data_IF_270658851341
#
_entry.id   IF_270658851341
#
_cell.length_a   1.000
_cell.length_b   1.000
_cell.length_c   1.000
_cell.angle_alpha   90.00
_cell.angle_beta   90.00
_cell.angle_gamma   90.00
#
_symmetry.space_group_name_H-M   'P 1'
#
loop_
_entity.id
_entity.type
_entity.pdbx_description
1 polymer ?
#
# COMPACT_ATOMS: atom_id res chain seq x y z
N UNK A 1 19.13 41.86 -2.77
CA UNK A 1 19.78 40.30 -2.97
C UNK A 1 19.64 39.22 -1.62
N UNK A 2 20.23 39.85 -0.24
CA UNK A 2 20.32 38.98 0.88
C UNK A 2 18.99 38.61 1.47
N UNK A 3 17.55 39.22 1.03
CA UNK A 3 16.37 38.91 1.50
C UNK A 3 16.07 38.02 0.64
N UNK A 4 16.15 37.68 -0.64
CA UNK A 4 15.63 36.82 -1.56
C UNK A 4 15.94 35.46 -1.09
N UNK A 5 17.80 35.52 -0.89
CA UNK A 5 18.39 34.05 -0.70
C UNK A 5 17.77 34.23 1.04
N UNK A 6 17.42 34.43 1.77
CA UNK A 6 16.50 34.53 3.26
C UNK A 6 15.10 33.52 2.91
N UNK A 7 14.57 34.31 1.95
CA UNK A 7 13.29 33.80 1.47
C UNK A 7 13.21 32.56 1.02
N UNK A 8 13.90 32.39 0.05
CA UNK A 8 14.33 30.85 -0.47
C UNK A 8 14.81 29.81 0.31
N UNK A 9 16.18 30.52 1.37
CA UNK A 9 16.14 29.48 2.66
C UNK A 9 14.98 28.95 2.94
N UNK A 10 14.13 29.94 3.75
CA UNK A 10 12.72 29.83 4.06
C UNK A 10 12.18 28.43 3.48
N UNK A 11 11.69 28.80 2.48
CA UNK A 11 10.63 28.15 1.43
C UNK A 11 11.48 26.48 1.51
N UNK A 12 12.48 26.64 1.27
CA UNK A 12 13.29 25.28 1.04
C UNK A 12 13.23 24.67 2.63
N UNK A 13 13.51 25.44 3.70
CA UNK A 13 12.85 25.03 5.05
C UNK A 13 11.91 24.49 5.33
N UNK A 14 10.79 25.13 4.86
CA UNK A 14 9.51 24.68 4.73
C UNK A 14 8.75 23.76 3.86
N UNK A 15 9.60 23.40 2.86
CA UNK A 15 9.45 22.34 1.94
C UNK A 15 9.73 20.99 2.72
N UNK A 16 10.78 20.46 3.11
CA UNK A 16 11.77 19.41 3.82
C UNK A 16 10.89 19.42 4.89
N UNK A 17 10.48 19.92 6.06
CA UNK A 17 9.39 19.97 7.26
C UNK A 17 8.43 19.43 7.30
N UNK A 18 7.56 20.42 5.53
CA UNK A 18 6.67 19.68 5.11
C UNK A 18 6.31 17.91 4.69
N UNK A 19 7.27 17.75 4.04
CA UNK A 19 7.76 16.62 3.09
C UNK A 19 7.39 15.56 4.92
N UNK A 20 7.87 16.07 5.88
CA UNK A 20 8.24 14.50 7.05
C UNK A 20 6.63 14.81 7.97
N UNK A 21 5.85 15.89 7.71
CA UNK A 21 5.03 16.40 8.02
C UNK A 21 3.95 15.61 7.41
N UNK A 22 4.11 15.88 5.82
CA UNK A 22 2.54 15.10 5.41
C UNK A 22 2.79 13.97 5.55
N UNK A 23 3.78 12.99 5.83
CA UNK A 23 4.31 11.71 5.82
C UNK A 23 3.39 11.04 6.98
N UNK A 24 3.57 12.22 8.19
CA UNK A 24 3.27 11.54 9.73
C UNK A 24 1.41 11.95 9.35
N UNK A 25 1.18 12.98 8.34
CA UNK A 25 -0.42 12.99 8.21
C UNK A 25 -0.86 11.69 7.24
N UNK A 26 -0.69 11.44 6.29
CA UNK A 26 -0.79 10.36 5.45
C UNK A 26 -0.84 9.22 6.56
N UNK A 27 0.16 8.72 7.13
CA UNK A 27 -0.39 7.59 7.91
C UNK A 27 -1.12 7.93 9.19
N UNK A 28 -1.53 9.09 10.05
CA UNK A 28 -2.84 8.93 10.47
C UNK A 28 -3.92 9.03 9.65
N UNK A 29 -3.88 9.66 8.87
CA UNK A 29 -5.14 10.06 7.79
C UNK A 29 -5.82 8.24 7.20
N UNK A 30 -4.65 7.07 6.78
CA UNK A 30 -4.70 6.23 6.65
C UNK A 30 -5.07 5.15 7.75
N UNK A 31 -4.97 5.36 9.28
CA UNK A 31 -5.52 4.94 10.56
C UNK A 31 -7.14 5.51 10.89
N UNK A 32 -6.89 6.62 10.18
CA UNK A 32 -8.72 7.32 10.48
C UNK A 32 -9.78 6.62 9.21
N UNK A 33 -9.15 6.38 8.12
CA UNK A 33 -9.89 5.68 7.39
C UNK A 33 -10.00 4.17 8.14
N UNK A 34 -8.94 3.53 8.14
CA UNK A 34 -9.68 2.27 8.65
C UNK A 34 -10.27 1.89 10.10
N UNK A 35 -10.36 3.00 10.98
CA UNK A 35 -11.43 3.08 11.86
C UNK A 35 -12.72 3.73 11.90
N UNK A 36 -12.80 4.35 10.48
CA UNK A 36 -14.41 4.39 10.26
C UNK A 36 -15.12 3.12 10.04
N UNK A 37 -16.44 3.55 11.35
CA UNK A 37 -17.18 2.28 11.27
C UNK A 37 -18.32 1.98 9.92
N UNK A 38 -17.62 1.45 8.42
CA UNK A 38 -18.41 1.32 7.76
C UNK A 38 -18.65 -0.24 7.79
N UNK A 39 -19.52 -1.04 6.83
CA UNK A 39 -19.69 -2.17 6.88
C UNK A 39 -18.72 -2.91 6.52
N UNK A 40 -17.72 -2.46 5.72
CA UNK A 40 -16.21 -3.37 5.03
C UNK A 40 -15.63 -3.29 6.13
N UNK A 41 -15.41 -2.53 7.39
CA UNK A 41 -14.52 -2.05 7.88
C UNK A 41 -14.67 -3.11 9.67
N UNK A 42 -16.17 -3.50 9.74
CA UNK A 42 -16.75 -4.43 10.61
C UNK A 42 -16.31 -6.10 10.25
N UNK A 43 -15.66 -6.53 8.86
CA UNK A 43 -15.44 -7.87 8.43
C UNK A 43 -14.10 -8.42 9.21
N UNK A 44 -14.38 -9.45 9.23
CA UNK A 44 -12.67 -9.72 10.28
C UNK A 44 -11.80 -9.70 9.47
N UNK A 45 -10.76 -9.33 9.79
CA UNK A 45 -9.51 -8.88 9.24
C UNK A 45 -9.07 -9.99 8.85
N UNK A 46 -9.11 -11.24 8.94
CA UNK A 46 -8.49 -12.32 8.24
C UNK A 46 -9.22 -12.64 7.13
N UNK A 47 -10.34 -12.70 6.58
CA UNK A 47 -11.19 -12.80 5.69
C UNK A 47 -10.45 -11.98 4.71
N UNK A 48 -10.47 -10.61 4.71
CA UNK A 48 -10.08 -9.39 3.79
C UNK A 48 -8.98 -9.67 3.31
N UNK A 49 -7.83 -10.03 4.45
CA UNK A 49 -6.72 -10.39 4.01
C UNK A 49 -6.26 -11.18 3.14
N UNK A 50 -7.17 -12.73 3.24
CA UNK A 50 -7.41 -13.81 2.13
C UNK A 50 -7.58 -13.37 0.77
N UNK A 51 -8.83 -12.97 1.16
CA UNK A 51 -9.71 -12.02 -0.31
C UNK A 51 -9.04 -11.69 -1.04
N UNK A 52 -7.96 -11.17 -0.77
CA UNK A 52 -7.14 -9.73 -1.38
C UNK A 52 -6.04 -10.44 -1.61
N UNK A 53 -5.22 -11.20 -1.17
CA UNK A 53 -4.01 -12.29 -1.48
C UNK A 53 -4.23 -12.99 -2.87
N UNK A 54 -5.72 -13.52 -2.40
CA UNK A 54 -6.60 -14.64 -3.39
C UNK A 54 -6.81 -13.97 -4.58
N UNK A 55 -7.22 -12.36 -4.50
CA UNK A 55 -7.80 -11.97 -5.75
C UNK A 55 -6.61 -11.42 -6.29
N UNK A 56 -5.06 -10.86 -5.63
CA UNK A 56 -4.03 -10.54 -6.47
C UNK A 56 -3.38 -11.48 -6.88
N UNK A 57 -3.16 -13.03 -6.13
CA UNK A 57 -2.95 -14.29 -6.95
C UNK A 57 -3.39 -14.91 -8.31
N UNK A 58 -5.07 -14.61 -8.13
CA UNK A 58 -5.81 -14.63 -9.54
C UNK A 58 -5.56 -13.52 -10.90
N UNK A 59 -5.70 -12.64 -10.31
CA UNK A 59 -5.31 -11.38 -11.29
C UNK A 59 -3.65 -11.74 -11.82
N UNK A 60 -2.50 -12.06 -11.40
CA UNK A 60 -1.74 -12.53 -11.50
C UNK A 60 -1.57 -13.49 -12.76
N UNK A 61 -1.97 -14.76 -12.45
CA UNK A 61 -2.42 -15.96 -12.82
C UNK A 61 -3.20 -15.72 -14.41
N UNK A 62 -3.94 -14.51 -14.49
CA UNK A 62 -4.02 -14.60 -16.19
C UNK A 62 -3.10 -14.40 -17.42
N UNK A 63 -3.59 -15.31 -18.35
CA UNK A 63 -2.63 -15.27 -19.23
C UNK A 63 -2.09 -13.89 -19.78
N UNK A 64 -0.91 -13.47 -20.53
CA UNK A 64 -0.01 -12.14 -21.03
C UNK A 64 -1.30 -11.69 -22.13
N UNK A 65 -2.50 -12.35 -23.18
CA UNK A 65 -3.18 -11.99 -23.70
C UNK A 65 -4.49 -12.08 -23.84
N UNK A 66 -4.84 -12.54 -22.03
CA UNK A 66 -6.26 -12.03 -21.78
C UNK A 66 -7.08 -11.28 -21.20
N UNK A 67 -7.13 -9.79 -21.73
CA UNK A 67 -7.45 -8.41 -21.66
C UNK A 67 -8.82 -8.67 -20.97
N UNK A 68 -9.50 -9.24 -22.01
CA UNK A 68 -10.98 -9.40 -21.76
C UNK A 68 -11.44 -9.97 -20.07
N UNK A 69 -11.03 -10.98 -20.00
CA UNK A 69 -10.75 -11.34 -18.94
C UNK A 69 -10.54 -10.67 -17.51
N UNK A 70 -9.07 -10.26 -17.81
CA UNK A 70 -8.59 -8.99 -16.62
C UNK A 70 -9.33 -8.10 -16.73
N UNK A 71 -10.46 -7.73 -17.57
CA UNK A 71 -10.73 -6.19 -17.22
C UNK A 71 -12.63 -6.48 -16.31
N UNK A 72 -12.89 -7.38 -16.21
CA UNK A 72 -13.52 -8.79 -15.70
C UNK A 72 -13.75 -8.40 -14.10
N UNK A 73 -11.83 -8.47 -13.32
CA UNK A 73 -11.59 -8.57 -12.19
C UNK A 73 -11.43 -7.11 -11.40
N UNK A 74 -12.50 -5.76 -12.77
CA UNK A 74 -12.22 -4.60 -12.09
C UNK A 74 -13.56 -4.40 -11.23
N UNK A 75 -14.72 -5.70 -11.18
CA UNK A 75 -15.46 -5.40 -10.01
C UNK A 75 -14.97 -5.47 -8.70
N UNK A 76 -14.01 -6.32 -8.15
CA UNK A 76 -13.69 -6.27 -7.04
C UNK A 76 -13.45 -5.19 -6.37
N UNK A 77 -12.17 -4.20 -6.96
CA UNK A 77 -12.24 -2.79 -6.87
C UNK A 77 -13.39 -1.99 -6.44
N UNK A 78 -14.23 -1.97 -7.34
CA UNK A 78 -15.13 -1.15 -7.18
C UNK A 78 -16.43 -1.47 -6.19
N UNK A 79 -16.72 -2.73 -6.52
CA UNK A 79 -17.71 -2.87 -5.25
C UNK A 79 -16.93 -2.62 -3.36
N UNK A 80 -15.98 -2.78 -3.31
CA UNK A 80 -15.43 -2.66 -2.19
C UNK A 80 -14.64 -1.03 -2.06
N UNK A 81 -14.82 -0.10 -3.18
CA UNK A 81 -14.87 1.44 -3.10
C UNK A 81 -16.35 1.66 -2.57
N UNK A 82 -17.38 1.43 -3.26
CA UNK A 82 -18.56 1.69 -2.92
C UNK A 82 -19.30 1.88 -1.66
N UNK A 83 -19.15 0.31 -1.13
CA UNK A 83 -19.16 -0.49 0.06
C UNK A 83 -18.36 0.10 1.31
N UNK A 84 -16.82 0.71 0.92
CA UNK A 84 -16.10 1.77 1.50
C UNK A 84 -16.04 2.78 1.78
N UNK A 85 -16.88 3.14 0.96
CA UNK A 85 -16.98 4.99 0.76
C UNK A 85 -15.58 5.46 0.67
N UNK A 86 -14.95 4.70 -0.02
CA UNK A 86 -13.62 5.36 0.15
C UNK A 86 -13.44 6.29 -1.39
N UNK A 87 -12.52 7.14 -0.99
CA UNK A 87 -12.44 8.49 -1.82
C UNK A 87 -11.42 7.75 -3.42
N UNK A 88 -12.12 7.69 -4.47
CA UNK A 88 -11.45 7.63 -5.84
C UNK A 88 -10.12 8.27 -6.07
N UNK A 89 -10.39 9.61 -5.56
CA UNK A 89 -9.09 10.68 -5.67
C UNK A 89 -7.72 10.32 -4.98
N UNK A 90 -8.14 9.65 -3.69
CA UNK A 90 -6.80 9.36 -2.89
C UNK A 90 -6.32 8.00 -3.60
N UNK A 91 -6.59 7.35 -4.11
CA UNK A 91 -6.36 5.85 -5.09
C UNK A 91 -5.58 6.29 -6.32
N UNK A 92 -6.28 7.31 -6.58
CA UNK A 92 -5.70 7.57 -8.23
C UNK A 92 -4.62 8.24 -7.68
N UNK A 93 -4.32 8.96 -6.42
CA UNK A 93 -3.04 9.87 -6.63
C UNK A 93 -2.01 8.38 -6.26
N UNK A 94 -2.09 7.67 -5.25
CA UNK A 94 -1.23 6.59 -5.19
C UNK A 94 -0.99 5.64 -6.28
N UNK A 95 -2.04 5.41 -6.89
CA UNK A 95 -1.34 4.98 -8.04
C UNK A 95 -1.18 5.02 -9.39
N UNK A 96 -1.05 7.05 -9.39
CA UNK A 96 0.54 7.63 -9.69
C UNK A 96 1.77 7.08 -9.39
N UNK A 97 1.89 7.09 -8.31
CA UNK A 97 3.52 6.95 -7.65
C UNK A 97 3.50 5.30 -8.50
N UNK A 98 3.07 4.35 -8.34
CA UNK A 98 3.54 2.98 -8.99
C UNK A 98 2.78 2.93 -10.82
N UNK A 99 2.20 4.07 -10.97
CA UNK A 99 2.24 3.70 -12.72
C UNK A 99 3.44 3.76 -13.26
N UNK A 100 4.47 4.56 -13.55
CA UNK A 100 5.61 4.91 -14.16
C UNK A 100 6.60 3.69 -14.03
N UNK A 101 6.68 3.11 -12.92
CA UNK A 101 7.47 1.76 -12.20
C UNK A 101 6.41 0.69 -13.58
N UNK A 102 5.63 0.15 -13.20
CA UNK A 102 4.77 -0.74 -14.09
C UNK A 102 4.83 -0.34 -15.41
N UNK A 103 4.80 1.19 -15.95
CA UNK A 103 4.62 1.07 -17.35
C UNK A 103 6.52 1.02 -18.00
N UNK A 104 7.65 1.63 -17.12
CA UNK A 104 8.57 1.11 -17.55
C UNK A 104 8.72 -0.27 -17.60
N UNK A 105 8.38 -1.15 -16.75
CA UNK A 105 8.60 -2.75 -17.28
C UNK A 105 7.79 -2.84 -18.47
N UNK A 106 7.09 -2.71 -18.41
CA UNK A 106 6.29 -2.40 -19.38
C UNK A 106 6.66 -2.64 -20.84
N UNK A 107 7.52 -1.34 -20.91
CA UNK A 107 7.86 -0.90 -22.24
C UNK A 107 8.98 -1.54 -22.82
N UNK A 108 9.43 -2.36 -22.09
CA UNK A 108 10.20 -3.65 -22.60
C UNK A 108 9.49 -4.56 -23.34
N UNK A 109 8.15 -4.71 -23.22
CA UNK A 109 7.65 -6.30 -23.69
C UNK A 109 7.26 -5.30 -24.91
N UNK A 110 7.08 -4.50 -25.60
CA UNK A 110 7.10 -4.53 -27.64
C UNK A 110 8.21 -4.55 -28.46
N UNK A 111 9.68 -4.66 -27.61
CA UNK A 111 10.75 -4.97 -28.48
C UNK A 111 11.19 -6.25 -28.84
N UNK A 112 10.66 -7.04 -27.11
CA UNK A 112 11.26 -8.59 -27.22
C UNK A 112 9.19 -9.35 -28.18
N UNK A 113 8.55 -9.01 -27.69
CA UNK A 113 7.49 -9.46 -28.81
C UNK A 113 6.60 -8.94 -29.71
N UNK A 114 7.35 -9.10 -31.31
CA UNK A 114 6.63 -8.33 -32.39
C UNK A 114 5.53 -9.10 -32.84
N UNK A 115 5.39 -9.95 -32.80
CA UNK A 115 3.80 -10.95 -33.58
C UNK A 115 3.33 -10.20 -33.41
N UNK A 116 2.28 -9.87 -34.83
CA UNK A 116 1.44 -9.38 -35.56
C UNK A 116 -0.29 -10.15 -35.00
N UNK A 117 -1.13 -9.77 -34.03
CA UNK A 117 -2.05 -10.85 -33.56
C UNK A 117 -3.22 -10.14 -35.00
N UNK A 118 -3.68 -8.73 -34.99
CA UNK A 118 -4.65 -8.11 -35.58
C UNK A 118 -4.32 -7.32 -35.99
N UNK A 119 -4.94 -6.59 -37.09
CA UNK A 119 -5.17 -5.29 -37.87
C UNK A 119 -6.56 -4.62 -37.40
N UNK A 120 -6.18 -3.41 -36.57
CA UNK A 120 -7.22 -2.85 -36.30
C UNK A 120 -7.29 -1.19 -36.56
N UNK A 121 -8.02 -1.30 -37.70
CA UNK A 121 -8.13 0.49 -37.98
C UNK A 121 -6.42 1.07 -39.11
N UNK A 122 -6.01 -0.44 -39.47
CA UNK A 122 -4.42 0.41 -40.51
C UNK A 122 -3.25 -0.06 -39.15
N UNK A 123 -3.75 -0.10 -38.21
CA UNK A 123 -2.26 0.06 -36.93
C UNK A 123 -2.49 -1.59 -36.60
N UNK A 124 -0.92 -2.20 -36.86
CA UNK A 124 -1.23 -3.87 -36.28
C UNK A 124 -0.56 -3.39 -34.99
N UNK A 125 -1.64 -4.62 -34.64
CA UNK A 125 -1.18 -4.31 -32.93
C UNK A 125 -0.50 -6.09 -33.03
N UNK A 126 0.37 -5.71 -32.15
CA UNK A 126 1.42 -6.28 -31.82
C UNK A 126 1.21 -6.97 -30.99
N UNK A 127 1.76 -8.29 -30.10
CA UNK A 127 1.61 -9.20 -29.11
C UNK A 127 2.15 -8.07 -27.53
N UNK A 128 3.33 -8.02 -28.34
CA UNK A 128 3.95 -7.09 -27.19
C UNK A 128 3.29 -5.60 -26.80
N UNK A 129 2.16 -5.10 -27.55
CA UNK A 129 1.71 -4.07 -26.75
C UNK A 129 0.22 -4.74 -25.75
N UNK A 130 0.01 -5.75 -26.07
CA UNK A 130 -0.65 -6.81 -25.68
C UNK A 130 -0.27 -6.68 -24.09
N UNK A 131 0.01 -7.58 -24.35
CA UNK A 131 1.84 -7.87 -23.21
C UNK A 131 1.18 -6.83 -22.42
N UNK A 132 2.00 -5.35 -22.70
CA UNK A 132 2.44 -4.35 -22.12
C UNK A 132 0.89 -3.93 -21.38
N UNK A 133 -0.41 -3.66 -22.13
CA UNK A 133 -1.35 -3.44 -21.60
C UNK A 133 -2.19 -4.16 -20.60
N UNK A 134 -1.97 -5.90 -20.50
CA UNK A 134 -1.91 -6.49 -19.20
C UNK A 134 -1.13 -6.71 -18.33
N UNK A 135 0.05 -6.14 -18.46
CA UNK A 135 0.67 -6.24 -17.33
C UNK A 135 0.70 -4.81 -16.79
N UNK A 136 0.20 -3.62 -17.35
CA UNK A 136 -0.05 -2.41 -16.36
C UNK A 136 -1.49 -2.60 -15.79
N UNK A 137 -2.66 -3.32 -16.20
CA UNK A 137 -4.00 -3.78 -15.56
C UNK A 137 -3.90 -4.53 -14.23
N UNK A 138 -2.68 -5.76 -14.38
CA UNK A 138 -2.67 -6.88 -13.19
C UNK A 138 -1.68 -5.63 -12.33
N UNK A 139 -0.81 -4.57 -12.61
CA UNK A 139 -0.04 -4.12 -11.55
C UNK A 139 -1.02 -2.82 -10.76
N UNK A 140 -2.07 -2.72 -11.40
CA UNK A 140 -3.41 -1.27 -11.27
C UNK A 140 -3.96 -1.82 -10.24
N UNK A 141 -4.50 -3.29 -10.99
CA UNK A 141 -5.70 -4.01 -9.94
C UNK A 141 -4.71 -4.93 -8.75
N UNK A 142 -3.73 -5.37 -8.55
CA UNK A 142 -2.92 -5.24 -7.61
C UNK A 142 -2.90 -4.46 -6.44
N UNK A 143 -2.85 -3.56 -7.28
CA UNK A 143 -2.13 -1.65 -6.34
C UNK A 143 -3.46 -1.40 -5.25
N UNK A 144 -4.79 -1.74 -5.98
CA UNK A 144 -5.80 -1.06 -5.66
C UNK A 144 -6.28 -1.92 -4.94
N UNK A 145 -6.05 -3.59 -5.07
CA UNK A 145 -6.66 -4.36 -3.95
C UNK A 145 -5.50 -4.08 -2.67
N UNK A 146 -4.25 -3.54 -2.98
CA UNK A 146 -3.43 -3.65 -1.58
C UNK A 146 -3.92 -2.40 -0.93
N UNK A 147 -4.11 -1.09 -1.47
CA UNK A 147 -4.58 0.04 -0.96
C UNK A 147 -6.03 -0.45 -0.35
N UNK A 148 -6.53 -1.13 -0.74
CA UNK A 148 -8.08 -1.36 -0.27
C UNK A 148 -8.06 -1.93 0.94
N UNK A 149 -7.17 -2.95 1.42
CA UNK A 149 -7.08 -4.07 2.51
C UNK A 149 -6.37 -3.11 3.70
N UNK A 150 -5.38 -1.98 3.13
CA UNK A 150 -5.16 -0.76 4.54
C UNK A 150 -6.10 -0.10 4.50
N UNK A 151 -6.68 0.61 3.54
CA UNK A 151 -7.99 1.48 3.74
C UNK A 151 -8.82 0.93 4.57
N UNK A 152 -9.30 -0.56 4.36
CA UNK A 152 -10.55 -1.13 5.37
C UNK A 152 -10.05 -1.68 6.65
N UNK A 153 -8.04 -1.63 6.83
CA UNK A 153 -8.35 -2.51 7.98
C UNK A 153 -6.92 -2.12 8.51
N UNK A 154 -6.88 -1.60 10.15
CA UNK A 154 -5.81 -1.16 10.52
C UNK A 154 -4.73 -2.32 10.65
N UNK A 155 -3.05 -1.57 10.56
CA UNK A 155 -2.09 -2.79 11.25
C UNK A 155 -2.60 -3.31 12.14
N UNK A 156 -3.39 -2.57 13.14
CA UNK A 156 -3.55 -3.27 14.48
C UNK A 156 -4.08 -5.15 14.45
N UNK A 157 -5.33 -5.01 14.02
CA UNK A 157 -6.39 -5.71 13.11
C UNK A 157 -5.55 -6.89 11.64
N UNK A 158 -4.65 -6.22 10.96
CA UNK A 158 -3.52 -7.07 10.12
C UNK A 158 -2.84 -7.69 10.91
N UNK A 159 -1.92 -7.36 11.78
CA UNK A 159 -1.09 -8.23 12.65
C UNK A 159 -1.61 -9.32 13.15
N UNK A 160 -2.94 -8.82 13.97
CA UNK A 160 -3.82 -10.20 14.41
C UNK A 160 -4.17 -11.04 13.27
N UNK A 161 -4.80 -10.77 12.07
CA UNK A 161 -5.27 -11.65 11.28
C UNK A 161 -4.12 -12.38 10.90
N UNK A 162 -2.56 -11.87 10.44
CA UNK A 162 -1.01 -12.48 10.23
C UNK A 162 -1.27 -13.57 11.31
N UNK A 163 -1.31 -13.29 12.87
CA UNK A 163 -1.17 -14.42 13.85
C UNK A 163 -2.24 -15.42 13.65
N UNK A 164 -3.32 -15.43 13.30
CA UNK A 164 -4.26 -16.57 13.20
C UNK A 164 -3.87 -17.38 11.89
N UNK A 165 -2.96 -16.63 10.97
CA UNK A 165 -2.46 -17.35 10.09
C UNK A 165 -1.33 -18.07 10.27
N UNK A 166 -0.83 -18.46 11.98
CA UNK A 166 0.36 -19.15 12.06
C UNK A 166 1.19 -18.72 11.82
N UNK A 167 1.83 -17.52 11.43
CA UNK A 167 2.84 -16.28 11.37
C UNK A 167 3.38 -16.00 12.80
N UNK A 168 4.75 -16.55 12.56
CA UNK A 168 5.72 -16.38 14.18
C UNK A 168 5.51 -15.17 14.69
N UNK A 169 5.38 -15.24 15.68
CA UNK A 169 4.56 -14.27 17.01
C UNK A 169 5.84 -13.23 17.05
N UNK A 170 7.01 -13.31 17.14
CA UNK A 170 8.17 -12.61 16.73
C UNK A 170 8.07 -11.31 15.22
N UNK A 171 7.75 -11.87 14.12
CA UNK A 171 7.69 -11.27 13.05
C UNK A 171 5.84 -10.32 13.11
N UNK A 172 5.16 -10.90 13.69
CA UNK A 172 4.06 -9.68 13.90
C UNK A 172 4.24 -8.78 15.06
N UNK A 173 4.83 -9.18 16.07
CA UNK A 173 5.30 -8.23 16.78
C UNK A 173 6.22 -7.22 16.12
N UNK A 174 7.65 -7.39 15.40
CA UNK A 174 8.43 -6.65 14.67
C UNK A 174 7.28 -5.84 14.02
N UNK A 175 6.45 -5.96 13.28
CA UNK A 175 5.54 -5.53 12.20
C UNK A 175 5.04 -4.37 13.31
N UNK A 176 3.96 -4.84 14.09
CA UNK A 176 3.18 -3.75 15.02
C UNK A 176 4.50 -2.57 15.72
N UNK A 177 5.39 -3.34 16.28
CA UNK A 177 6.05 -2.46 16.95
C UNK A 177 6.87 -1.13 15.79
N UNK A 178 7.40 -2.09 14.71
CA UNK A 178 7.70 -0.82 13.43
C UNK A 178 7.08 0.06 13.28
N UNK A 179 5.49 -0.16 13.45
CA UNK A 179 4.67 0.55 12.59
C UNK A 179 4.52 1.77 13.62
N UNK A 180 4.22 1.35 15.02
CA UNK A 180 4.01 2.34 15.93
C UNK A 180 5.21 3.09 16.67
N UNK A 181 6.35 3.11 16.10
CA UNK A 181 7.11 3.44 16.08
C UNK A 181 8.03 4.56 15.16
N UNK A 182 7.16 4.50 13.76
CA UNK A 182 7.78 5.09 12.25
C UNK A 182 7.60 6.28 12.87
N UNK A 183 6.17 6.95 12.98
CA UNK A 183 6.13 8.13 13.40
C UNK A 183 6.50 9.10 14.77
N UNK A 184 7.16 8.09 15.54
CA UNK A 184 7.75 9.13 16.40
C UNK A 184 9.59 9.06 16.01
N UNK A 185 9.83 7.99 15.30
CA UNK A 185 11.32 8.11 14.56
C UNK A 185 11.36 9.30 13.52
N UNK A 186 9.59 9.60 13.05
CA UNK A 186 10.00 10.70 11.79
C UNK A 186 9.93 11.83 12.80
N UNK A 187 9.51 11.93 13.96
CA UNK A 187 9.09 13.60 14.62
C UNK A 187 10.67 13.51 15.47
N UNK A 188 11.40 12.46 15.54
CA UNK A 188 12.79 12.66 16.37
C UNK A 188 13.70 13.30 14.88
N UNK A 189 13.66 12.74 13.53
CA UNK A 189 14.58 12.54 12.34
C UNK A 189 14.19 14.00 12.16
N UNK A 190 12.65 14.65 12.72
CA UNK A 190 12.46 16.12 12.27
C UNK A 190 13.33 17.08 13.38
N UNK A 191 13.52 16.66 14.35
CA UNK A 191 13.84 17.90 15.28
C UNK A 191 15.29 17.64 15.21
N UNK A 192 15.93 16.61 15.24
CA UNK A 192 17.54 16.52 14.59
C UNK A 192 17.75 17.70 13.45
N UNK A 193 17.08 17.06 12.25
CA UNK A 193 16.96 18.08 11.23
C UNK A 193 16.63 19.50 11.72
N UNK A 194 15.70 20.03 12.07
CA UNK A 194 15.50 21.56 12.75
C UNK A 194 16.98 21.88 13.59
N UNK A 195 17.08 21.08 14.29
CA UNK A 195 18.37 21.10 15.45
C UNK A 195 19.39 21.82 14.27
N UNK A 196 19.98 20.93 13.23
CA UNK A 196 21.41 21.67 12.16
C UNK A 196 20.50 22.53 11.69
N UNK A 197 19.51 22.68 10.82
CA UNK A 197 18.98 24.06 9.96
C UNK A 197 19.21 25.16 10.97
N UNK A 198 18.78 25.52 12.46
CA UNK A 198 18.96 26.56 13.39
C UNK A 198 20.57 26.54 13.31
N UNK A 199 21.53 25.71 13.36
CA UNK A 199 22.83 25.93 13.63
C UNK A 199 23.64 25.88 12.45
N UNK A 200 23.02 26.01 10.92
CA UNK A 200 23.82 26.14 10.02
C UNK A 200 23.02 27.31 9.00
N UNK A 201 22.28 28.30 9.66
CA UNK A 201 21.32 28.83 8.57
C UNK A 201 21.68 29.27 7.52
N UNK A 202 23.17 29.58 6.58
CA UNK A 202 23.24 29.67 5.24
C UNK A 202 23.27 28.77 4.24
N UNK A 203 23.20 27.43 5.17
CA UNK A 203 23.57 26.18 3.94
C UNK A 203 21.93 26.02 3.48
N UNK A 204 21.53 25.28 2.52
CA UNK A 204 20.63 25.12 1.80
C UNK A 204 20.32 23.49 2.14
N UNK A 205 19.32 23.36 3.09
CA UNK A 205 19.14 22.03 3.18
C UNK A 205 20.10 21.08 4.13
N UNK A 206 20.17 19.68 4.20
CA UNK A 206 21.47 18.80 5.05
C UNK A 206 22.73 18.72 3.99
N UNK A 207 23.50 19.28 4.27
CA UNK A 207 24.64 18.89 3.53
C UNK A 207 25.47 17.46 3.53
N UNK A 208 25.50 16.37 2.66
CA UNK A 208 25.43 15.07 1.91
C UNK A 208 26.41 14.41 3.58
N UNK A 209 27.98 15.31 3.71
CA UNK A 209 28.45 14.90 4.83
C UNK A 209 28.30 14.54 5.78
N UNK A 210 27.06 15.72 6.99
CA UNK A 210 26.24 15.42 8.05
C UNK A 210 25.17 14.48 7.61
N UNK A 211 24.35 13.79 6.83
CA UNK A 211 24.03 13.06 6.79
C UNK A 211 24.39 11.72 7.58
N UNK A 212 25.66 11.54 8.00
CA UNK A 212 26.10 10.18 8.34
C UNK A 212 26.01 10.25 9.86
N UNK A 213 26.40 11.34 10.15
CA UNK A 213 26.22 12.50 11.82
C UNK A 213 25.07 12.27 12.15
N UNK A 214 23.98 12.97 11.11
CA UNK A 214 22.42 12.84 11.65
C UNK A 214 21.97 11.35 12.10
N UNK A 215 22.40 10.49 10.77
CA UNK A 215 22.05 9.09 10.80
C UNK A 215 22.19 8.73 12.04
N UNK A 216 23.59 8.73 12.21
CA UNK A 216 24.29 8.30 13.34
C UNK A 216 23.43 8.40 14.56
N UNK A 217 23.16 9.83 15.01
CA UNK A 217 22.32 10.27 16.32
C UNK A 217 21.13 9.30 16.30
N UNK A 218 20.40 9.53 15.46
CA UNK A 218 19.30 8.93 14.98
C UNK A 218 19.16 7.72 15.66
N UNK A 219 20.32 6.73 15.14
CA UNK A 219 20.52 5.87 15.25
C UNK A 219 20.20 4.84 17.13
N UNK A 220 21.53 5.92 17.53
CA UNK A 220 21.64 5.65 18.93
C UNK A 220 20.63 5.89 19.87
N UNK A 221 19.92 7.21 19.52
CA UNK A 221 18.71 7.36 19.74
C UNK A 221 17.47 6.38 20.05
N UNK A 222 17.42 5.52 18.86
CA UNK A 222 16.29 4.49 18.48
C UNK A 222 16.78 3.58 19.16
N UNK A 223 18.20 3.28 19.26
CA UNK A 223 18.41 2.30 20.12
C UNK A 223 18.42 2.05 21.36
N UNK A 224 18.88 3.55 22.22
CA UNK A 224 18.44 3.84 23.46
C UNK A 224 16.61 3.93 23.56
N UNK A 225 15.96 4.17 23.08
CA UNK A 225 14.32 4.06 22.85
C UNK A 225 14.38 2.59 22.83
N UNK A 226 14.51 2.04 21.94
CA UNK A 226 14.49 0.04 22.13
C UNK A 226 14.46 -0.68 23.38
N UNK A 227 16.04 -0.11 23.56
CA UNK A 227 16.27 -0.95 24.97
C UNK A 227 15.15 -0.66 25.89
N UNK A 228 15.12 0.86 26.14
CA UNK A 228 13.92 1.52 27.42
C UNK A 228 12.64 0.48 27.04
N UNK A 229 12.25 0.62 25.67
CA UNK A 229 11.02 -0.11 25.60
C UNK A 229 10.74 -2.18 26.04
N UNK A 230 11.91 -2.40 25.45
CA UNK A 230 11.93 -4.10 25.72
C UNK A 230 11.86 -3.89 27.58
N UNK A 231 12.59 -3.47 28.44
CA UNK A 231 12.76 -2.83 29.86
C UNK A 231 11.52 -2.82 30.23
N UNK A 232 10.54 -1.90 29.60
CA UNK A 232 9.70 -1.67 30.02
C UNK A 232 7.92 -3.21 29.76
N UNK A 233 8.56 -3.74 28.89
CA UNK A 233 7.65 -4.90 28.33
C UNK A 233 7.61 -5.52 29.32
N UNK A 234 9.27 -5.60 29.24
CA UNK A 234 9.49 -7.12 30.46
C UNK A 234 8.96 -6.88 31.63
N UNK A 235 9.09 -5.72 32.38
CA UNK A 235 8.02 -5.50 33.63
C UNK A 235 6.80 -5.65 33.02
N UNK A 236 6.08 -5.55 32.39
CA UNK A 236 4.45 -5.85 32.52
C UNK A 236 4.23 -7.30 32.16
N UNK A 237 5.30 -7.62 31.76
CA UNK A 237 5.25 -9.50 32.02
C UNK A 237 4.81 -9.88 30.06
N UNK A 238 5.94 -9.38 29.35
CA UNK A 238 6.05 -9.34 28.23
C UNK A 238 6.74 -10.67 27.81
N UNK A 239 6.47 -12.03 27.23
CA UNK A 239 6.96 -13.15 27.41
C UNK A 239 6.98 -13.69 25.94
N UNK A 240 7.40 -12.24 25.04
CA UNK A 240 7.92 -13.33 23.55
C UNK A 240 6.28 -12.83 22.50
N UNK A 241 5.24 -12.58 23.22
CA UNK A 241 3.83 -12.65 22.42
C UNK A 241 3.06 -11.40 22.80
N UNK A 242 2.51 -10.51 22.31
CA UNK A 242 1.58 -9.90 22.88
C UNK A 242 -0.38 -10.29 22.77
N UNK A 243 -0.96 -10.15 23.59
CA UNK A 243 -2.10 -10.18 24.02
C UNK A 243 -3.11 -9.13 23.48
N UNK A 244 -3.66 -9.89 22.16
CA UNK A 244 -4.66 -8.68 21.66
C UNK A 244 -5.85 -9.19 22.55
N UNK A 245 -6.40 -7.76 23.28
CA UNK A 245 -7.13 -7.54 24.00
C UNK A 245 -8.57 -7.71 23.08
N UNK A 246 -9.00 -7.07 22.31
CA UNK A 246 -10.18 -7.41 21.04
C UNK A 246 -9.95 -8.17 20.39
N UNK A 247 -9.95 -9.80 20.87
CA UNK A 247 -10.21 -10.88 19.79
C UNK A 247 -11.55 -10.59 19.38
N UNK A 248 -11.70 -10.39 17.90
CA UNK A 248 -13.04 -10.19 16.95
C UNK A 248 -13.35 -11.32 16.64
N UNK A 249 -14.39 -12.21 17.34
CA UNK A 249 -15.11 -13.84 16.77
C UNK A 249 -15.10 -13.24 15.43
N UNK A 250 -14.84 -14.80 14.30
CA UNK A 250 -15.04 -14.68 13.20
C UNK A 250 -16.88 -14.76 13.18
N UNK A 251 -17.76 -14.47 12.63
CA UNK A 251 -19.07 -14.35 12.44
C UNK A 251 -19.20 -15.30 11.34
N UNK A 252 -20.54 -15.75 11.14
CA UNK A 252 -21.01 -17.03 9.94
C UNK A 252 -20.80 -16.00 8.52
N UNK A 253 -21.34 -14.27 9.04
CA UNK A 253 -21.36 -13.63 8.11
C UNK A 253 -20.08 -13.72 7.01
N UNK A 254 -19.04 -13.28 7.74
CA UNK A 254 -17.89 -13.61 7.32
C UNK A 254 -17.11 -14.69 6.69
N UNK A 255 -17.52 -15.77 6.64
CA UNK A 255 -17.75 -16.87 5.98
C UNK A 255 -17.90 -16.63 4.90
N UNK A 256 -19.44 -16.17 4.76
CA UNK A 256 -20.22 -16.34 3.33
C UNK A 256 -19.87 -15.51 2.86
N UNK A 257 -19.46 -14.27 3.06
CA UNK A 257 -18.51 -13.39 2.65
C UNK A 257 -17.24 -13.89 1.76
N UNK A 258 -16.62 -14.97 2.49
CA UNK A 258 -15.29 -15.34 2.21
C UNK A 258 -15.48 -16.27 0.88
N UNK A 259 -16.59 -17.10 1.18
CA UNK A 259 -16.79 -18.15 -0.24
C UNK A 259 -17.56 -17.48 -1.42
N UNK A 260 -18.33 -16.30 -1.07
CA UNK A 260 -19.05 -15.60 -1.84
C UNK A 260 -17.98 -14.86 -2.64
N UNK A 261 -17.47 -14.13 -2.47
CA UNK A 261 -16.19 -13.22 -2.83
C UNK A 261 -15.11 -14.40 -3.96
N UNK A 262 -14.75 -15.22 -3.12
CA UNK A 262 -13.58 -16.48 -3.81
C UNK A 262 -15.11 -17.35 -5.17
N UNK A 263 -15.57 -17.96 -5.01
CA UNK A 263 -16.58 -17.99 -6.03
C UNK A 263 -16.44 -17.55 -7.02
N UNK A 264 -17.10 -16.26 -6.61
CA UNK A 264 -17.40 -14.67 -8.09
C UNK A 264 -15.81 -14.37 -8.37
N UNK A 265 -14.71 -14.67 -7.74
CA UNK A 265 -13.55 -14.31 -8.47
C UNK A 265 -13.08 -15.77 -9.34
N UNK A 266 -13.52 -16.78 -9.04
CA UNK A 266 -12.88 -18.16 -9.68
C UNK A 266 -13.94 -18.00 -11.44
N UNK A 267 -15.38 -17.87 -10.71
CA UNK A 267 -16.39 -17.36 -11.71
C UNK A 267 -15.45 -16.47 -12.92
N UNK A 268 -15.48 -15.55 -12.47
CA UNK A 268 -14.83 -14.04 -13.47
C UNK A 268 -13.61 -14.59 -13.88
N UNK A 269 -12.51 -15.90 -13.38
CA UNK A 269 -11.67 -16.60 -14.10
C UNK A 269 -12.16 -17.31 -15.33
N UNK A 270 -13.14 -18.06 -14.98
CA UNK A 270 -13.25 -19.02 -16.24
C UNK A 270 -14.57 -18.66 -17.04
N UNK A 271 -15.00 -17.62 -16.71
CA UNK A 271 -16.24 -17.42 -17.48
C UNK A 271 -15.56 -15.72 -18.19
N UNK A 272 -15.59 -15.57 -19.56
CA UNK A 272 -15.05 -14.47 -19.97
C UNK A 272 -16.09 -13.28 -20.28
N UNK A 273 -16.64 -13.07 -19.11
CA UNK A 273 -18.15 -11.92 -19.03
C UNK A 273 -17.73 -11.13 -20.21
N UNK A 274 -16.86 -10.45 -20.30
CA UNK A 274 -17.10 -9.07 -21.49
C UNK A 274 -17.27 -9.70 -22.75
N UNK A 275 -16.72 -11.44 -23.39
CA UNK A 275 -16.66 -11.29 -24.38
C UNK A 275 -18.07 -12.03 -24.48
N UNK A 276 -18.54 -12.79 -23.52
CA UNK A 276 -20.23 -13.09 -23.51
C UNK A 276 -20.97 -11.86 -23.88
N UNK A 277 -20.95 -10.53 -22.57
CA UNK A 277 -21.49 -9.58 -23.23
C UNK A 277 -21.51 -9.15 -24.33
N UNK A 278 -20.48 -8.83 -25.23
CA UNK A 278 -19.83 -8.32 -26.18
C UNK A 278 -20.60 -9.29 -27.61
N UNK A 279 -20.68 -10.21 -27.27
CA UNK A 279 -21.48 -11.45 -27.88
C UNK A 279 -23.16 -11.25 -27.73
N UNK A 280 -23.64 -10.69 -26.70
CA UNK A 280 -24.80 -10.12 -26.69
C UNK A 280 -25.67 -8.93 -27.40
N UNK A 281 -24.67 -7.95 -27.26
CA UNK A 281 -25.04 -6.95 -27.89
C UNK A 281 -24.61 -6.61 -29.97
N UNK A 282 -24.01 -7.50 -30.21
CA UNK A 282 -23.71 -8.03 -31.57
C UNK A 282 -24.80 -9.03 -32.04
#
# INVERSE_FOLDING_TARGET
MLVYVIYLNFLERKSNMSKINSAIYEIHHMDSLAARNQWVNRIHPLVKLIITVFYIAVVVSFSKYNIAGLAGMIIYPVVIFQLGDLSFKDSIRKLRIVLPLVCFLGIFNPFFDRRIVTNIGGLPITTGILSMLTLMMKGVFSVLASYLLIATTSIEKLCYAMRLLHIPAIIVTQVLLTYRYITVLLEEANRITQSYTLRAPNQKGVHFKVWGTLTGQLLLRSMDRAEKLYESMSLRGYAGEFYYGNKVPCKGKDYVYLFLWMGLLILLKYIPVITIAGNLFL
#
